data_IF_983302673138
#
_entry.id   IF_983302673138
#
_cell.length_a   1.000
_cell.length_b   1.000
_cell.length_c   1.000
_cell.angle_alpha   90.00
_cell.angle_beta   90.00
_cell.angle_gamma   90.00
#
_symmetry.space_group_name_H-M   'P 1'
#
loop_
_entity.id
_entity.type
_entity.pdbx_description
1 polymer ?
#
# COMPACT_ATOMS: atom_id res chain seq x y z
N UNK A 1 1.88 14.71 -23.77
CA UNK A 1 2.47 13.18 -23.21
C UNK A 1 2.73 13.51 -21.87
N UNK A 2 1.67 13.36 -21.22
CA UNK A 2 2.20 13.37 -19.92
C UNK A 2 2.05 12.02 -18.96
N UNK A 3 3.17 11.58 -19.03
CA UNK A 3 3.09 10.32 -17.99
C UNK A 3 2.22 9.53 -17.22
N UNK A 4 1.72 8.52 -17.21
CA UNK A 4 1.01 7.51 -16.55
C UNK A 4 1.24 7.15 -14.74
N UNK A 5 0.45 7.61 -13.86
CA UNK A 5 0.07 7.18 -12.65
C UNK A 5 -0.08 5.57 -12.60
N UNK A 6 0.02 4.16 -12.45
CA UNK A 6 -0.89 3.40 -11.45
C UNK A 6 -0.76 3.35 -10.28
N UNK A 7 -1.44 3.53 -9.52
CA UNK A 7 -1.24 3.66 -8.14
C UNK A 7 -0.72 2.35 -7.74
N UNK A 8 -0.46 1.59 -7.49
CA UNK A 8 0.41 0.63 -6.39
C UNK A 8 1.51 -0.38 -6.95
N UNK A 9 2.67 0.32 -6.26
CA UNK A 9 3.88 -0.69 -6.21
C UNK A 9 4.91 -0.39 -7.32
N UNK A 10 4.16 -0.18 -8.70
CA UNK A 10 4.93 0.07 -9.86
C UNK A 10 4.16 0.84 -10.60
N UNK A 11 3.64 2.15 -10.51
CA UNK A 11 3.11 3.27 -11.00
C UNK A 11 3.84 4.23 -11.99
N UNK A 12 5.33 3.95 -11.80
CA UNK A 12 6.18 4.61 -12.57
C UNK A 12 7.22 3.56 -13.74
N UNK A 13 6.37 2.61 -13.89
CA UNK A 13 7.57 1.87 -15.12
C UNK A 13 6.33 1.35 -16.22
N UNK A 14 6.50 1.84 -17.36
CA UNK A 14 6.05 0.64 -18.79
C UNK A 14 6.11 -0.57 -18.73
N UNK A 15 4.68 -0.86 -19.06
CA UNK A 15 3.99 -2.33 -18.92
C UNK A 15 5.41 -3.00 -18.93
N UNK A 16 6.35 -3.02 -20.08
CA UNK A 16 7.45 -3.92 -20.63
C UNK A 16 8.34 -3.37 -19.02
N UNK A 17 9.07 -2.79 -18.44
CA UNK A 17 9.35 -3.16 -17.46
C UNK A 17 8.84 -3.85 -16.29
N UNK A 18 7.29 -3.25 -15.87
CA UNK A 18 6.94 -3.98 -15.20
C UNK A 18 6.85 -5.84 -15.62
N UNK A 19 6.81 -6.15 -16.70
CA UNK A 19 6.98 -7.42 -17.11
C UNK A 19 8.57 -8.05 -17.03
N UNK A 20 9.73 -7.60 -17.15
CA UNK A 20 11.08 -8.07 -16.68
C UNK A 20 11.08 -7.59 -15.48
N UNK A 21 11.09 -6.91 -14.39
CA UNK A 21 10.73 -6.50 -13.20
C UNK A 21 9.87 -8.23 -12.85
N UNK A 22 8.73 -7.91 -12.98
CA UNK A 22 8.09 -9.41 -12.89
C UNK A 22 8.55 -10.31 -12.60
N UNK A 23 9.33 -10.92 -13.67
CA UNK A 23 10.28 -12.03 -13.95
C UNK A 23 11.85 -12.02 -13.40
N UNK A 24 12.41 -11.13 -13.72
CA UNK A 24 13.37 -11.02 -13.15
C UNK A 24 14.14 -10.25 -12.02
N UNK A 25 13.56 -9.67 -11.33
CA UNK A 25 13.88 -8.61 -10.38
C UNK A 25 14.69 -9.60 -9.46
N UNK A 26 14.76 -10.22 -8.77
CA UNK A 26 15.89 -11.31 -8.15
C UNK A 26 16.94 -11.69 -9.13
N UNK A 27 16.90 -11.69 -10.14
CA UNK A 27 18.23 -12.04 -10.98
C UNK A 27 19.47 -10.79 -10.92
N UNK A 28 18.46 -9.47 -11.36
CA UNK A 28 18.88 -8.27 -10.70
C UNK A 28 19.20 -7.77 -9.80
N UNK A 29 18.99 -7.92 -9.05
CA UNK A 29 19.15 -7.55 -7.13
C UNK A 29 20.56 -8.48 -6.65
N UNK A 30 21.49 -7.50 -6.49
CA UNK A 30 22.74 -8.20 -6.10
C UNK A 30 22.74 -8.12 -4.35
N UNK A 31 22.15 -9.54 -3.89
CA UNK A 31 22.37 -10.11 -2.55
C UNK A 31 23.46 -10.09 -1.70
N UNK A 32 24.36 -9.90 -2.56
CA UNK A 32 25.48 -9.67 -1.51
C UNK A 32 25.31 -8.19 -0.46
N UNK A 33 24.35 -7.37 -1.02
CA UNK A 33 24.47 -5.65 -0.43
C UNK A 33 23.71 -5.75 0.64
N UNK A 34 23.12 -6.75 0.86
CA UNK A 34 21.91 -6.99 2.22
C UNK A 34 22.95 -7.11 3.52
N UNK A 35 23.91 -7.75 3.67
CA UNK A 35 24.51 -7.79 4.84
C UNK A 35 25.35 -6.35 5.33
N UNK A 36 26.05 -5.50 3.68
CA UNK A 36 25.98 -4.28 3.92
C UNK A 36 25.43 -3.31 4.35
N UNK A 37 24.17 -3.17 3.78
CA UNK A 37 22.81 -2.24 4.36
C UNK A 37 22.77 -2.27 5.64
N UNK A 38 22.46 -3.33 6.12
CA UNK A 38 22.02 -4.07 7.32
C UNK A 38 23.01 -3.83 8.39
N UNK A 39 23.94 -3.77 8.53
CA UNK A 39 25.67 -3.40 9.33
C UNK A 39 25.41 -2.13 9.08
N UNK A 40 25.62 -1.38 7.87
CA UNK A 40 25.30 0.10 7.91
C UNK A 40 24.33 0.87 8.24
N UNK A 41 22.95 0.30 8.09
CA UNK A 41 21.58 1.12 8.90
C UNK A 41 21.58 1.01 10.05
N UNK A 42 21.78 -0.44 10.57
CA UNK A 42 21.32 -0.86 11.78
C UNK A 42 22.54 -1.48 12.67
N UNK A 43 23.27 -1.05 12.08
CA UNK A 43 24.77 -1.90 13.16
C UNK A 43 24.45 -3.55 13.36
N UNK A 44 23.72 -4.21 12.53
CA UNK A 44 23.20 -5.46 12.37
C UNK A 44 24.03 -6.66 12.03
N UNK A 45 24.29 -8.06 12.16
CA UNK A 45 25.10 -8.58 11.58
C UNK A 45 23.95 -9.47 10.82
N UNK A 46 23.88 -9.80 9.95
CA UNK A 46 23.12 -10.97 8.75
C UNK A 46 23.97 -11.80 8.53
N UNK A 47 23.52 -13.07 8.97
CA UNK A 47 23.72 -14.73 9.11
C UNK A 47 23.04 -15.80 8.15
N UNK A 48 21.98 -15.11 7.30
CA UNK A 48 21.25 -15.64 6.34
C UNK A 48 19.82 -14.69 6.12
N UNK A 49 19.68 -14.93 4.60
CA UNK A 49 18.64 -14.58 3.93
C UNK A 49 17.57 -15.56 3.10
N UNK A 50 16.03 -15.67 3.00
CA UNK A 50 15.47 -15.92 1.98
C UNK A 50 14.56 -15.51 1.38
N UNK A 51 14.00 -15.83 -0.19
CA UNK A 51 12.70 -14.89 -0.36
C UNK A 51 11.20 -15.59 0.40
N UNK A 52 10.11 -14.44 0.42
CA UNK A 52 9.15 -14.60 0.73
C UNK A 52 8.39 -15.82 -0.03
N UNK A 53 7.55 -16.75 0.83
CA UNK A 53 6.69 -17.37 0.20
C UNK A 53 5.45 -17.10 -1.14
N UNK A 54 5.37 -15.49 -0.87
CA UNK A 54 4.35 -15.05 -1.25
C UNK A 54 5.27 -13.51 -1.79
N UNK A 55 5.31 -13.30 -3.44
CA UNK A 55 6.02 -12.45 -3.86
C UNK A 55 5.48 -11.44 -4.21
N UNK A 56 5.16 -10.50 -4.40
CA UNK A 56 4.79 -9.55 -4.56
C UNK A 56 5.06 -8.75 -5.96
N UNK A 57 4.43 -7.90 -6.79
CA UNK A 57 4.86 -7.91 -7.89
C UNK A 57 6.18 -6.98 -8.63
N UNK A 58 5.93 -5.89 -7.78
CA UNK A 58 7.63 -4.75 -7.61
C UNK A 58 8.63 -4.80 -7.67
N UNK A 59 8.97 -5.25 -6.15
CA UNK A 59 9.98 -5.37 -5.44
C UNK A 59 10.19 -6.36 -5.31
N UNK A 60 11.91 -6.32 -5.17
CA UNK A 60 12.57 -7.36 -4.14
C UNK A 60 12.20 -7.90 -2.46
N UNK A 61 11.84 -8.94 -1.78
CA UNK A 61 11.98 -8.68 -0.80
C UNK A 61 12.39 -10.29 -0.47
N UNK A 62 12.78 -9.97 0.88
CA UNK A 62 14.06 -11.23 1.92
C UNK A 62 13.15 -11.11 3.14
N UNK A 63 13.23 -12.37 3.57
CA UNK A 63 13.50 -12.47 5.15
C UNK A 63 14.88 -12.74 5.21
N UNK A 64 15.91 -11.49 6.58
CA UNK A 64 16.25 -11.66 6.83
C UNK A 64 17.51 -11.81 8.38
N UNK A 65 17.75 -13.29 8.07
CA UNK A 65 18.12 -13.07 9.28
C UNK A 65 19.16 -12.63 10.41
N UNK A 66 19.21 -12.85 11.42
CA UNK A 66 20.26 -11.79 12.07
C UNK A 66 20.66 -12.91 13.37
N UNK A 67 21.97 -12.24 13.95
CA UNK A 67 22.86 -13.42 14.55
C UNK A 67 22.08 -13.43 16.33
N UNK A 68 21.90 -12.67 16.44
CA UNK A 68 20.81 -12.44 17.60
C UNK A 68 19.75 -11.01 18.10
N UNK A 69 19.01 -11.64 17.07
CA UNK A 69 18.15 -10.70 16.95
C UNK A 69 17.17 -10.78 16.37
N UNK A 70 15.76 -10.72 16.16
CA UNK A 70 14.21 -11.29 15.73
C UNK A 70 15.14 -10.61 14.09
N UNK A 71 14.22 -11.43 13.24
CA UNK A 71 14.36 -11.50 11.80
C UNK A 71 13.48 -10.23 11.00
N UNK A 72 13.95 -9.23 10.14
CA UNK A 72 13.56 -8.67 9.56
C UNK A 72 13.00 -9.05 8.36
N UNK A 73 12.19 -7.74 7.73
CA UNK A 73 11.74 -7.86 6.38
C UNK A 73 12.63 -7.01 5.61
N UNK A 74 13.69 -7.36 4.37
CA UNK A 74 13.74 -6.18 3.72
C UNK A 74 13.66 -6.24 2.47
N UNK A 75 12.75 -5.04 1.81
CA UNK A 75 12.25 -4.73 0.57
C UNK A 75 12.75 -3.71 -0.53
N UNK A 76 13.52 -4.02 -1.26
CA UNK A 76 13.41 -2.80 -2.38
C UNK A 76 13.36 -2.69 -3.96
N UNK A 77 12.69 -1.35 -4.38
CA UNK A 77 12.70 -1.09 -5.42
C UNK A 77 14.10 -0.78 -6.70
N UNK A 78 13.89 -1.68 -7.32
CA UNK A 78 15.27 -1.64 -8.66
C UNK A 78 14.90 -1.02 -9.82
N UNK A 79 13.47 0.16 -9.54
CA UNK A 79 13.33 0.62 -10.87
C UNK A 79 12.00 1.33 -10.90
N UNK A 80 12.58 2.74 -10.87
CA UNK A 80 12.55 3.83 -12.38
C UNK A 80 13.64 4.42 -11.72
N UNK A 81 13.82 5.88 -13.08
CA UNK A 81 14.58 6.70 -13.02
C UNK A 81 14.27 7.23 -11.86
N UNK A 82 13.27 7.93 -11.22
CA UNK A 82 12.92 8.78 -10.35
C UNK A 82 12.93 8.09 -8.61
N UNK A 83 12.92 8.45 -7.68
CA UNK A 83 12.48 8.28 -6.43
C UNK A 83 11.33 7.60 -5.86
N UNK A 84 11.08 6.46 -5.36
CA UNK A 84 9.85 5.70 -5.17
C UNK A 84 9.74 6.68 -3.43
N UNK A 85 8.88 7.58 -4.01
CA UNK A 85 8.19 8.67 -2.60
C UNK A 85 7.52 7.29 -1.83
N UNK A 86 6.77 6.57 -2.57
CA UNK A 86 5.44 5.99 -1.69
C UNK A 86 6.29 5.03 -0.87
N UNK A 87 7.51 5.12 -0.41
CA UNK A 87 8.49 3.94 0.80
C UNK A 87 8.32 4.87 1.63
N UNK A 88 8.51 6.42 1.30
CA UNK A 88 8.22 7.16 2.40
C UNK A 88 6.93 7.59 2.88
N UNK A 89 5.89 7.58 1.91
CA UNK A 89 4.31 7.77 2.59
C UNK A 89 4.24 6.66 3.89
N UNK A 90 4.24 5.42 3.07
CA UNK A 90 4.09 3.54 3.82
C UNK A 90 4.40 4.22 5.64
N UNK A 91 5.58 4.55 5.47
CA UNK A 91 6.42 4.68 6.98
C UNK A 91 5.52 6.03 7.50
N UNK A 92 5.56 6.89 7.04
CA UNK A 92 5.19 8.01 7.12
C UNK A 92 3.64 7.89 8.27
N UNK A 93 2.74 6.91 7.18
CA UNK A 93 1.42 6.56 7.18
C UNK A 93 1.43 5.29 8.48
N UNK A 94 1.80 4.80 8.48
CA UNK A 94 2.44 3.51 9.29
C UNK A 94 2.32 3.65 10.57
N UNK A 95 3.62 4.64 10.65
CA UNK A 95 3.78 5.21 12.06
C UNK A 95 3.29 6.22 12.73
N UNK A 96 1.93 6.49 12.01
CA UNK A 96 0.65 7.38 12.41
C UNK A 96 -0.16 6.74 12.48
N UNK A 97 -1.01 5.34 12.01
CA UNK A 97 -1.05 4.16 12.36
C UNK A 97 -1.41 3.89 13.84
N UNK A 98 -0.03 3.33 13.81
CA UNK A 98 1.07 2.61 15.00
C UNK A 98 0.06 4.01 16.29
N UNK A 99 0.62 5.20 16.13
CA UNK A 99 0.68 6.09 17.16
C UNK A 99 -0.93 6.21 17.52
N UNK A 100 -1.82 6.00 16.84
CA UNK A 100 -2.80 5.33 17.24
C UNK A 100 -3.51 3.94 17.54
N UNK A 101 -2.70 3.26 17.76
CA UNK A 101 -2.28 2.01 18.43
C UNK A 101 -3.73 1.00 17.08
N UNK A 102 -2.75 1.48 16.08
CA UNK A 102 -3.29 0.68 15.41
C UNK A 102 -2.75 -0.77 15.04
N UNK A 103 -2.65 -2.16 14.95
CA UNK A 103 -1.56 -2.68 14.59
C UNK A 103 -0.93 -2.77 12.63
N UNK A 104 -0.53 -1.79 13.08
CA UNK A 104 0.51 -1.41 11.11
C UNK A 104 1.73 -2.23 11.31
N UNK A 105 2.28 -2.27 10.26
CA UNK A 105 3.60 -2.47 9.99
C UNK A 105 4.53 -1.45 10.80
N UNK A 106 5.62 -1.97 11.51
CA UNK A 106 6.79 -0.93 11.38
C UNK A 106 7.85 -1.32 10.58
N UNK A 107 8.11 0.06 9.61
CA UNK A 107 9.03 0.23 8.90
C UNK A 107 10.43 1.29 9.77
N UNK A 108 11.19 0.18 10.68
CA UNK A 108 12.26 0.51 10.78
C UNK A 108 12.86 1.83 10.17
N UNK A 109 13.11 1.62 8.52
CA UNK A 109 14.19 2.45 7.50
C UNK A 109 13.70 2.36 6.66
N UNK A 110 13.94 3.96 6.01
CA UNK A 110 13.41 3.76 4.17
C UNK A 110 14.93 4.63 4.34
N UNK A 111 15.48 4.41 2.83
CA UNK A 111 16.04 5.17 2.04
C UNK A 111 15.87 5.29 0.15
N UNK A 112 15.32 6.61 0.55
CA UNK A 112 15.23 6.75 -1.32
C UNK A 112 16.15 7.69 -2.19
N UNK A 113 17.19 8.32 -1.01
CA UNK A 113 17.48 8.69 -1.46
C UNK A 113 19.00 8.18 -3.04
N UNK A 114 18.97 7.35 -2.97
CA UNK A 114 19.97 6.61 -4.03
C UNK A 114 21.19 7.02 -4.17
N UNK A 115 21.98 7.54 -2.53
CA UNK A 115 23.22 8.10 -2.85
C UNK A 115 24.67 7.10 -2.32
N UNK A 116 23.65 6.31 -1.60
CA UNK A 116 24.89 4.88 -1.47
C UNK A 116 24.42 3.39 -2.40
N UNK A 117 23.52 3.08 -2.41
CA UNK A 117 22.80 2.04 -3.07
C UNK A 117 21.83 2.54 -4.28
N UNK A 118 22.10 1.99 -5.56
CA UNK A 118 21.51 2.78 -6.73
C UNK A 118 19.98 2.18 -6.79
N UNK A 119 19.25 1.93 -5.85
CA UNK A 119 17.88 1.53 -5.70
C UNK A 119 17.33 2.10 -4.12
N UNK A 120 16.11 2.12 -4.21
CA UNK A 120 14.91 2.73 -3.03
C UNK A 120 14.86 1.54 -1.75
N UNK A 121 15.26 1.36 -1.03
CA UNK A 121 14.64 0.03 -0.08
C UNK A 121 13.91 0.60 1.34
N UNK A 122 13.56 -0.64 1.73
CA UNK A 122 13.02 -0.23 3.13
C UNK A 122 13.45 -1.59 4.13
N UNK A 123 13.78 -1.21 5.33
CA UNK A 123 14.10 -2.70 6.36
C UNK A 123 12.81 -2.38 7.45
N UNK A 124 12.05 -3.19 7.69
CA UNK A 124 10.94 -3.19 8.28
C UNK A 124 10.86 -4.86 9.14
N UNK A 125 9.88 -4.82 10.71
CA UNK A 125 9.86 -5.73 10.75
C UNK A 125 9.30 -6.83 10.48
N UNK A 126 9.31 -7.88 10.85
CA UNK A 126 8.27 -8.90 10.56
C UNK A 126 6.90 -8.86 11.19
N UNK A 127 5.90 -8.85 10.40
CA UNK A 127 4.73 -8.76 10.31
C UNK A 127 3.66 -10.28 10.93
N UNK A 128 3.43 -10.42 12.15
CA UNK A 128 2.66 -11.62 12.98
C UNK A 128 1.60 -11.93 12.18
N UNK A 129 1.30 -13.23 12.36
CA UNK A 129 -0.11 -13.97 12.05
C UNK A 129 0.12 -14.25 10.81
N UNK A 130 -1.18 -14.65 10.34
CA UNK A 130 -1.36 -15.93 9.32
C UNK A 130 -2.51 -15.10 8.39
N UNK A 131 -1.75 -15.09 7.25
CA UNK A 131 -2.75 -14.73 5.55
C UNK A 131 -4.20 -15.24 5.57
N UNK A 132 -4.56 -13.73 5.95
CA UNK A 132 -6.40 -13.89 5.92
C UNK A 132 -6.90 -14.82 3.84
N UNK A 133 -5.67 -14.36 3.31
CA UNK A 133 -5.96 -14.70 1.76
C UNK A 133 -6.27 -16.20 1.24
N UNK A 134 -4.92 -16.68 2.02
CA UNK A 134 -4.44 -17.99 1.46
C UNK A 134 -4.16 -19.02 3.04
N UNK A 135 -4.51 -19.13 4.04
CA UNK A 135 -3.94 -19.84 5.27
C UNK A 135 -5.28 -19.63 6.65
N UNK A 136 -6.60 -19.13 6.37
CA UNK A 136 -7.70 -19.10 6.65
C UNK A 136 -8.19 -20.47 6.96
N UNK A 137 -8.35 -20.42 8.26
CA UNK A 137 -8.67 -22.03 8.47
C UNK A 137 -9.88 -21.97 10.02
N UNK A 138 -10.47 -20.88 9.56
CA UNK A 138 -11.59 -20.86 10.58
C UNK A 138 -12.67 -21.11 10.07
N UNK A 139 -14.18 -21.08 11.27
CA UNK A 139 -15.58 -21.37 10.72
C UNK A 139 -16.14 -20.12 10.29
N UNK A 140 -17.22 -19.70 9.84
CA UNK A 140 -17.84 -18.77 9.52
C UNK A 140 -17.71 -17.68 10.44
N UNK A 141 -18.39 -18.60 11.62
CA UNK A 141 -18.47 -17.21 13.25
C UNK A 141 -16.75 -16.37 13.41
N UNK A 142 -15.86 -17.43 13.05
CA UNK A 142 -14.38 -17.10 12.94
C UNK A 142 -14.34 -16.28 12.48
N UNK A 143 -14.91 -15.82 10.87
CA UNK A 143 -14.95 -15.19 9.93
C UNK A 143 -15.60 -13.72 10.11
N UNK A 144 -16.71 -13.81 10.48
CA UNK A 144 -17.67 -12.92 11.16
C UNK A 144 -16.42 -12.18 12.12
N UNK A 145 -16.18 -12.63 13.23
CA UNK A 145 -15.59 -12.35 14.30
C UNK A 145 -14.05 -11.39 13.04
N UNK A 146 -13.17 -12.21 12.23
CA UNK A 146 -11.99 -11.42 11.63
C UNK A 146 -12.81 -10.24 11.05
N UNK A 147 -14.06 -10.04 9.84
CA UNK A 147 -14.89 -9.00 9.36
C UNK A 147 -15.49 -8.17 10.51
N UNK A 148 -15.64 -8.54 11.54
CA UNK A 148 -16.10 -7.43 12.14
C UNK A 148 -15.01 -7.00 12.99
N UNK A 149 -13.56 -7.43 13.21
CA UNK A 149 -12.74 -6.33 13.98
C UNK A 149 -11.66 -5.89 12.35
N UNK A 150 -12.16 -5.88 11.20
CA UNK A 150 -11.57 -5.22 10.46
C UNK A 150 -12.82 -3.73 10.10
N UNK A 151 -13.77 -3.92 10.48
CA UNK A 151 -14.90 -2.55 10.85
C UNK A 151 -14.45 -2.03 11.66
N UNK A 152 -13.79 -2.29 12.63
CA UNK A 152 -13.13 -1.81 13.96
C UNK A 152 -12.02 -0.79 13.62
N UNK A 153 -10.97 -1.88 12.99
CA UNK A 153 -9.72 -0.94 11.90
C UNK A 153 -10.13 0.30 11.07
N UNK A 154 -11.46 0.13 10.46
CA UNK A 154 -11.63 1.21 9.53
C UNK A 154 -12.24 2.01 10.06
N UNK A 155 -13.49 1.96 11.31
CA UNK A 155 -13.33 2.77 12.51
C UNK A 155 -12.24 3.31 12.76
N UNK A 156 -11.54 2.88 13.33
CA UNK A 156 -10.26 3.74 14.26
C UNK A 156 -9.31 4.65 13.17
N UNK A 157 -9.52 4.10 11.81
CA UNK A 157 -8.69 4.95 11.00
C UNK A 157 -9.81 6.33 10.85
N UNK A 158 -10.57 6.24 10.53
CA UNK A 158 -11.68 6.88 10.40
C UNK A 158 -11.16 8.19 11.59
N UNK A 159 -10.99 8.27 12.39
CA UNK A 159 -10.55 8.86 13.89
C UNK A 159 -9.39 9.92 13.42
N UNK A 160 -8.60 9.14 12.77
CA UNK A 160 -7.02 10.07 12.34
C UNK A 160 -7.65 11.00 10.82
N UNK A 161 -7.53 12.10 11.65
CA UNK A 161 -8.12 13.21 10.60
C UNK A 161 -6.79 13.98 9.81
N UNK A 162 -6.80 14.31 8.62
CA UNK A 162 -6.01 14.49 7.76
C UNK A 162 -6.69 15.97 6.93
N UNK A 163 -5.28 16.38 6.25
CA UNK A 163 -5.93 17.59 5.96
C UNK A 163 -6.03 17.35 3.93
N UNK A 164 -7.20 18.11 3.13
CA UNK A 164 -6.93 17.56 2.21
C UNK A 164 -7.93 16.41 1.88
N UNK A 165 -8.19 15.84 0.28
CA UNK A 165 -8.09 15.17 -0.02
C UNK A 165 -7.69 14.55 -1.11
N UNK A 166 -8.32 12.83 -1.43
CA UNK A 166 -7.24 12.31 -2.46
C UNK A 166 -5.77 11.69 -1.87
N UNK A 167 -4.90 11.94 -3.26
CA UNK A 167 -3.88 11.58 -3.35
C UNK A 167 -3.13 12.00 -2.44
N UNK A 168 -1.95 11.95 -1.26
CA UNK A 168 -0.89 12.96 -0.72
C UNK A 168 -0.14 12.72 -1.37
N UNK A 169 0.61 14.78 -1.51
CA UNK A 169 1.63 15.30 -2.12
C UNK A 169 2.75 14.81 -1.59
N UNK A 170 3.77 14.37 -2.95
CA UNK A 170 4.94 13.61 -2.75
C UNK A 170 5.73 14.80 -2.09
N UNK A 171 5.87 15.95 -2.53
CA UNK A 171 6.60 16.84 -1.87
C UNK A 171 5.68 17.34 -0.02
N UNK A 172 5.21 16.88 -0.06
CA UNK A 172 4.42 17.13 1.66
C UNK A 172 5.26 16.07 2.14
N UNK A 173 4.91 14.94 1.77
CA UNK A 173 5.33 13.61 2.14
C UNK A 173 6.70 13.43 2.93
N UNK A 174 7.98 13.87 1.47
CA UNK A 174 9.28 14.55 2.20
C UNK A 174 9.38 15.34 2.93
N UNK A 175 8.34 16.27 3.27
CA UNK A 175 8.56 17.43 4.66
C UNK A 175 7.99 16.34 5.97
N UNK A 176 7.48 14.98 5.66
CA UNK A 176 6.80 14.32 6.82
C UNK A 176 5.63 14.49 7.16
N UNK A 177 4.61 15.06 6.31
CA UNK A 177 3.45 15.54 6.35
C UNK A 177 2.52 14.63 5.10
N UNK A 178 1.39 14.41 5.43
CA UNK A 178 0.26 13.54 4.38
C UNK A 178 -0.72 14.57 4.52
N UNK A 179 -0.66 15.33 3.49
CA UNK A 179 -1.68 16.43 2.72
C UNK A 179 -2.05 15.74 1.10
N UNK A 180 -3.57 16.04 1.31
CA UNK A 180 -4.54 15.21 -0.07
C UNK A 180 -4.20 16.53 -0.84
N UNK A 181 -3.99 16.24 -2.44
CA UNK A 181 -3.82 17.21 -2.98
C UNK A 181 -5.22 17.89 -3.60
N UNK A 182 -6.40 17.22 -3.50
CA UNK A 182 -7.69 17.77 -3.85
C UNK A 182 -8.22 18.69 -2.71
N UNK A 183 -9.39 19.47 -3.05
CA UNK A 183 -9.88 20.32 -1.86
C UNK A 183 -10.97 19.59 -1.63
N UNK A 184 -11.56 18.71 -2.56
CA UNK A 184 -13.01 17.98 -1.66
C UNK A 184 -12.72 16.51 -2.40
N UNK A 185 -13.62 15.26 -1.69
CA UNK A 185 -13.45 14.32 -2.36
C UNK A 185 -13.77 14.14 -3.55
N UNK A 186 -15.19 14.87 -3.56
CA UNK A 186 -15.89 15.12 -5.37
C UNK A 186 -14.83 15.36 -6.19
N UNK A 187 -13.76 16.19 -6.02
CA UNK A 187 -12.67 16.17 -7.17
C UNK A 187 -11.81 15.41 -6.99
N UNK A 188 -11.44 14.84 -6.31
CA UNK A 188 -10.34 13.53 -6.33
C UNK A 188 -11.37 12.26 -6.52
N UNK A 189 -12.18 12.51 -6.87
CA UNK A 189 -13.06 11.32 -7.43
C UNK A 189 -13.58 11.36 -9.01
N UNK A 190 -13.50 12.78 -9.41
CA UNK A 190 -13.69 13.24 -10.89
C UNK A 190 -12.26 13.24 -11.68
N UNK A 191 -10.70 13.91 -10.80
CA UNK A 191 -9.55 13.73 -11.00
C UNK A 191 -9.33 12.05 -11.63
N UNK A 192 -9.66 10.96 -10.90
CA UNK A 192 -9.17 9.48 -10.78
C UNK A 192 -10.35 9.20 -12.46
N UNK A 193 -11.48 9.13 -12.12
CA UNK A 193 -12.42 8.97 -13.09
C UNK A 193 -12.12 8.95 -14.49
N UNK A 194 -12.04 10.47 -14.74
CA UNK A 194 -11.66 11.04 -16.21
C UNK A 194 -10.20 10.41 -16.50
N UNK A 195 -9.37 9.93 -15.60
CA UNK A 195 -7.96 9.38 -16.52
C UNK A 195 -8.33 8.08 -16.30
N UNK A 196 -8.98 7.20 -15.79
CA UNK A 196 -9.24 5.98 -15.89
C UNK A 196 -10.56 5.84 -16.93
N UNK A 197 -11.61 6.56 -17.27
CA UNK A 197 -12.28 6.69 -18.47
C UNK A 197 -11.32 6.46 -19.41
N UNK A 198 -10.64 7.56 -19.52
CA UNK A 198 -9.66 8.03 -21.00
C UNK A 198 -8.65 6.57 -21.32
N UNK A 199 -8.31 5.86 -20.51
CA UNK A 199 -7.68 4.64 -20.81
C UNK A 199 -8.25 3.49 -20.86
N UNK A 200 -9.21 3.02 -20.68
CA UNK A 200 -10.14 2.42 -20.73
C UNK A 200 -10.81 2.55 -22.43
N UNK A 201 -11.55 3.68 -22.35
CA UNK A 201 -11.91 3.85 -23.50
C UNK A 201 -11.02 4.00 -25.00
N UNK A 202 -9.43 4.58 -24.96
CA UNK A 202 -8.68 4.51 -25.47
C UNK A 202 -8.29 2.52 -25.53
N UNK A 203 -8.15 2.10 -25.31
CA UNK A 203 -7.98 0.63 -25.06
C UNK A 203 -9.83 -0.08 -25.84
N UNK A 204 -10.60 0.41 -25.92
CA UNK A 204 -11.72 0.24 -26.78
C UNK A 204 -12.08 -0.85 -25.94
N UNK A 205 -12.42 -0.65 -24.53
CA UNK A 205 -13.18 -1.63 -23.85
C UNK A 205 -14.29 -0.90 -23.40
N UNK A 206 -14.70 0.09 -23.93
CA UNK A 206 -15.94 0.71 -23.35
C UNK A 206 -15.81 1.67 -24.95
N UNK A 207 -17.02 2.63 -25.46
CA UNK A 207 -17.42 3.12 -26.11
C UNK A 207 -17.39 4.38 -25.25
N UNK A 208 -17.35 5.43 -26.53
CA UNK A 208 -17.94 7.03 -26.09
C UNK A 208 -19.02 7.44 -25.22
N UNK A 209 -20.17 6.66 -26.19
CA UNK A 209 -21.30 6.50 -25.69
C UNK A 209 -21.50 5.78 -23.56
N UNK A 210 -20.73 4.68 -23.64
CA UNK A 210 -20.56 4.30 -22.59
C UNK A 210 -20.33 5.32 -21.47
N UNK A 211 -18.73 5.87 -21.89
CA UNK A 211 -17.90 6.65 -21.32
C UNK A 211 -18.99 7.88 -21.02
N UNK A 212 -19.35 8.41 -21.83
CA UNK A 212 -20.33 9.62 -21.39
C UNK A 212 -21.76 9.65 -20.40
N UNK A 213 -21.93 8.22 -20.08
CA UNK A 213 -22.81 7.84 -19.43
C UNK A 213 -22.27 7.75 -18.09
N UNK A 214 -21.09 7.00 -17.71
CA UNK A 214 -20.54 6.69 -16.80
C UNK A 214 -19.95 8.53 -15.98
N UNK A 215 -19.56 8.88 -16.62
CA UNK A 215 -19.23 10.28 -16.45
C UNK A 215 -21.15 11.26 -15.89
N UNK A 216 -21.67 10.49 -16.73
CA UNK A 216 -22.76 11.32 -16.11
C UNK A 216 -23.57 11.28 -14.85
N UNK A 217 -23.82 9.98 -14.47
CA UNK A 217 -23.80 9.24 -13.36
C UNK A 217 -22.71 9.72 -12.10
N UNK A 218 -21.54 9.60 -12.09
CA UNK A 218 -20.65 10.86 -11.03
C UNK A 218 -21.40 11.84 -10.78
N UNK A 219 -21.49 12.81 -11.95
CA UNK A 219 -21.94 14.32 -12.20
C UNK A 219 -23.12 14.33 -11.44
N UNK A 220 -24.44 13.35 -11.39
CA UNK A 220 -25.55 13.57 -10.87
C UNK A 220 -25.81 12.72 -9.86
N UNK A 221 -24.29 12.34 -8.70
CA UNK A 221 -24.22 11.24 -7.62
C UNK A 221 -23.59 12.74 -6.88
N UNK A 222 -22.91 13.64 -7.21
CA UNK A 222 -21.86 14.93 -6.35
C UNK A 222 -22.59 14.94 -5.06
N UNK A 223 -24.16 14.72 -5.09
CA UNK A 223 -24.49 15.13 -3.52
C UNK A 223 -23.70 13.82 -2.50
N UNK A 224 -23.71 12.48 -2.98
CA UNK A 224 -23.27 11.76 -2.38
C UNK A 224 -21.89 11.07 -1.41
N UNK A 225 -20.98 12.15 -2.36
CA UNK A 225 -19.27 12.64 -2.32
C UNK A 225 -19.36 14.00 -1.27
N UNK A 226 -20.13 13.99 -0.56
CA UNK A 226 -20.29 15.76 0.33
C UNK A 226 -19.59 15.49 1.72
N UNK A 227 -18.47 15.07 1.33
CA UNK A 227 -17.58 14.43 2.52
C UNK A 227 -17.06 16.07 3.14
N UNK A 228 -17.10 16.31 4.60
CA UNK A 228 -16.67 17.10 5.33
C UNK A 228 -15.62 16.87 6.02
N UNK A 229 -15.42 15.50 6.74
CA UNK A 229 -13.89 15.53 7.12
C UNK A 229 -13.22 14.86 6.61
N UNK A 230 -11.99 15.10 6.38
CA UNK A 230 -10.95 14.07 5.57
C UNK A 230 -10.52 13.13 6.66
N UNK A 231 -10.33 11.70 6.46
CA UNK A 231 -9.20 11.06 7.17
C UNK A 231 -8.65 10.02 6.87
N UNK A 232 -7.72 9.63 6.96
CA UNK A 232 -6.76 8.60 6.94
C UNK A 232 -7.41 7.53 6.52
N UNK A 233 -7.33 7.05 5.23
CA UNK A 233 -8.01 5.72 4.47
C UNK A 233 -6.69 5.13 3.48
N UNK A 234 -6.62 3.50 4.14
CA UNK A 234 -6.26 2.49 3.63
C UNK A 234 -5.76 2.22 2.10
N UNK A 235 -6.93 2.65 1.39
CA UNK A 235 -7.55 2.88 0.34
C UNK A 235 -6.84 1.12 -0.55
N UNK A 236 -6.61 0.46 0.10
CA UNK A 236 -6.26 -1.41 -0.83
C UNK A 236 -6.33 -2.46 0.51
N UNK A 237 -7.66 -2.41 1.45
CA UNK A 237 -7.65 -2.97 2.80
C UNK A 237 -7.74 -4.71 1.99
N UNK A 238 -7.30 -4.87 0.82
CA UNK A 238 -7.38 -6.47 0.69
C UNK A 238 -7.21 -7.23 1.77
N UNK A 239 -7.31 -8.70 1.60
CA UNK A 239 -7.04 -10.02 2.66
C UNK A 239 -5.10 -10.00 2.49
N UNK A 240 -5.04 -10.13 1.19
CA UNK A 240 -3.56 -10.10 1.34
C UNK A 240 -2.58 -8.95 2.21
N UNK A 241 -3.34 -8.32 2.73
CA UNK A 241 -2.74 -7.00 3.28
C UNK A 241 -3.19 -6.69 4.64
N UNK A 242 -3.55 -7.89 5.25
CA UNK A 242 -4.47 -8.47 6.25
C UNK A 242 -3.33 -9.68 6.66
N UNK A 243 -3.08 -9.16 8.44
CA UNK A 243 -2.79 -10.76 9.10
C UNK A 243 -3.81 -10.86 9.84
N UNK A 244 -4.22 -12.17 10.25
CA UNK A 244 -5.04 -12.30 11.38
C UNK A 244 -4.65 -13.25 12.17
N UNK A 245 -4.86 -13.20 13.85
CA UNK A 245 -4.52 -14.20 15.00
C UNK A 245 -5.32 -15.45 14.77
N UNK A 246 -4.23 -16.81 14.55
CA UNK A 246 -5.54 -17.87 14.59
C UNK A 246 -6.16 -18.13 15.97
N UNK A 247 -5.49 -17.38 16.73
CA UNK A 247 -6.29 -17.78 18.50
C UNK A 247 -7.38 -16.99 18.61
N UNK A 248 -7.52 -15.13 17.94
CA UNK A 248 -8.77 -14.50 18.58
C UNK A 248 -9.31 -14.46 17.34
N UNK A 249 -9.16 -14.65 16.01
CA UNK A 249 -9.78 -14.28 14.42
C UNK A 249 -9.72 -12.87 14.29
N UNK A 250 -9.01 -12.03 14.89
CA UNK A 250 -8.99 -10.55 14.86
C UNK A 250 -7.69 -10.06 13.77
N UNK A 251 -7.83 -8.93 13.29
CA UNK A 251 -6.95 -8.39 12.67
C UNK A 251 -5.65 -8.47 13.66
N UNK A 252 -4.60 -8.96 13.48
CA UNK A 252 -3.26 -8.85 13.74
C UNK A 252 -2.26 -7.87 13.46
N UNK A 253 -2.55 -7.72 12.03
CA UNK A 253 -1.85 -6.48 11.39
C UNK A 253 -2.62 -6.13 10.12
N UNK A 254 -2.00 -4.85 9.65
CA UNK A 254 -2.29 -4.59 8.33
C UNK A 254 -1.14 -3.54 7.59
N UNK A 255 -0.77 -3.70 6.57
CA UNK A 255 0.22 -3.32 5.99
C UNK A 255 0.40 -3.11 4.48
N UNK A 256 1.07 -2.33 3.83
CA UNK A 256 0.92 -1.91 2.33
C UNK A 256 0.15 -0.73 1.90
N UNK A 257 0.45 0.14 3.24
CA UNK A 257 0.08 2.10 2.99
C UNK A 257 0.05 2.66 1.30
N UNK A 258 0.88 1.96 0.55
CA UNK A 258 1.36 2.87 -0.60
C UNK A 258 0.40 3.57 -1.06
N UNK A 259 -1.15 2.63 -1.24
CA UNK A 259 -2.13 3.05 -2.01
C UNK A 259 -2.77 4.75 -0.67
N UNK A 260 -2.63 4.41 0.86
CA UNK A 260 -2.84 5.37 1.36
C UNK A 260 -3.55 6.37 1.01
N UNK A 261 -4.59 7.47 1.25
CA UNK A 261 -5.51 8.51 1.04
C UNK A 261 -5.64 9.81 1.77
N UNK A 262 -5.92 10.89 1.43
CA UNK A 262 -7.07 11.68 2.70
C UNK A 262 -8.73 11.39 2.19
N UNK A 263 -9.49 10.56 2.71
CA UNK A 263 -10.78 10.47 2.40
C UNK A 263 -11.65 10.76 2.99
N UNK A 264 -12.94 9.68 2.62
CA UNK A 264 -14.27 9.48 3.12
C UNK A 264 -13.52 8.15 3.60
N UNK A 265 -13.79 7.74 5.07
CA UNK A 265 -13.96 6.03 5.01
C UNK A 265 -14.34 5.21 4.88
N UNK A 266 -15.98 5.08 3.75
CA UNK A 266 -16.58 4.68 2.48
C UNK A 266 -15.55 3.93 2.06
N UNK A 267 -14.18 4.55 1.55
CA UNK A 267 -13.52 4.11 0.42
C UNK A 267 -12.88 3.25 1.09
N UNK A 268 -12.61 2.79 2.49
CA UNK A 268 -12.07 1.64 2.87
C UNK A 268 -12.83 0.33 2.61
N UNK A 269 -14.03 0.30 2.88
CA UNK A 269 -15.55 -0.28 2.81
C UNK A 269 -15.78 -0.58 1.29
N UNK A 270 -15.38 0.19 0.34
CA UNK A 270 -15.26 -0.24 -1.35
C UNK A 270 -14.34 -0.64 -1.20
N UNK A 271 -13.06 -0.60 -1.06
CA UNK A 271 -11.74 -1.57 -1.42
C UNK A 271 -11.64 -2.72 -0.41
N UNK A 272 -12.28 -3.33 0.70
CA UNK A 272 -12.66 -3.98 1.90
C UNK A 272 -12.61 -5.26 1.01
N UNK A 273 -11.85 -6.30 1.26
CA UNK A 273 -12.46 -7.72 0.52
C UNK A 273 -14.02 -8.02 0.64
N UNK A 274 -14.66 -8.46 -0.67
CA UNK A 274 -15.96 -8.92 -1.19
C UNK A 274 -15.75 -10.31 -0.62
N UNK A 275 -15.97 -10.95 0.67
CA UNK A 275 -16.02 -11.99 1.06
C UNK A 275 -15.82 -13.10 0.46
N UNK A 276 -14.54 -13.92 0.42
CA UNK A 276 -14.60 -15.26 0.27
C UNK A 276 -15.77 -16.01 0.65
N UNK A 277 -16.76 -16.42 -0.12
CA UNK A 277 -18.20 -16.99 0.36
C UNK A 277 -17.50 -18.29 0.56
N UNK A 278 -17.20 -18.57 2.11
CA UNK A 278 -16.30 -19.57 2.66
C UNK A 278 -17.82 -21.05 2.70
#
# INVERSE_FOLDING_TARGET
>A
MIPFYNTSGGANRTVEEALVYKTKKYQLFDTSLISDIFKRVLNKKVIGFEKPLNIGLPHVSYVVHLEQSEDLFFRANLGPKEPEVQLVKEQLVSNVARAHGLPANHIIHVDISRNIYPFDFQIQEMVQGLDAEIEFHGTKENYDTFSFSIGQLVARLSEITVSGFGQFSPEKVLEGKFIGESTSLFEYIQIQLEEEIQEIEHAGYITTYTAEKLRGVFRSSQSLCGCKKSSLVHYDLADHNLRYDPKTFEVSAVFDWEAAVAGDTVLDLASCPTWKTL
#
